data_IF_069778530359
#
_entry.id   IF_069778530359
#
_cell.length_a   1.000
_cell.length_b   1.000
_cell.length_c   1.000
_cell.angle_alpha   90.00
_cell.angle_beta   90.00
_cell.angle_gamma   90.00
#
_symmetry.space_group_name_H-M   'P 1'
#
loop_
_entity.id
_entity.type
_entity.pdbx_description
1 polymer ?
#
# COMPACT_ATOMS: atom_id res chain seq x y z
N UNK A 1 6.92 13.47 38.47
CA UNK A 1 5.66 12.75 38.12
C UNK A 1 5.33 12.68 37.43
N UNK A 2 3.97 13.78 36.97
CA UNK A 2 3.33 13.74 35.59
C UNK A 2 4.06 13.21 34.16
N UNK A 3 5.09 13.90 34.06
CA UNK A 3 5.88 13.47 32.87
C UNK A 3 6.12 11.70 32.24
N UNK A 4 6.34 11.07 33.95
CA UNK A 4 6.17 9.55 33.65
C UNK A 4 4.77 8.89 33.38
N UNK A 5 3.57 9.46 33.90
CA UNK A 5 1.98 9.42 33.32
C UNK A 5 1.91 9.45 32.11
N UNK A 6 2.16 11.10 31.67
CA UNK A 6 2.00 11.08 30.31
C UNK A 6 2.80 10.05 29.91
N UNK A 7 3.59 9.97 29.37
CA UNK A 7 4.81 8.98 28.19
C UNK A 7 3.74 7.49 28.17
N UNK A 8 3.02 7.25 29.97
CA UNK A 8 2.69 6.03 29.88
C UNK A 8 1.13 5.97 29.01
N UNK A 9 0.51 6.73 29.34
CA UNK A 9 -0.13 7.23 28.36
C UNK A 9 0.12 7.69 26.69
N UNK A 10 0.28 7.76 26.47
CA UNK A 10 1.31 8.18 25.21
C UNK A 10 1.54 7.07 24.11
N UNK A 11 2.15 6.11 25.23
CA UNK A 11 3.06 4.76 24.52
C UNK A 11 1.40 4.08 24.35
N UNK A 12 0.68 4.28 25.58
CA UNK A 12 -0.97 3.38 25.88
C UNK A 12 -0.97 3.91 24.56
N UNK A 13 -1.46 4.84 24.14
CA UNK A 13 -2.48 5.64 23.10
C UNK A 13 -2.10 4.78 21.94
N UNK A 14 -0.56 4.81 21.62
CA UNK A 14 0.29 4.30 20.48
C UNK A 14 0.10 3.25 20.18
N UNK A 15 -0.10 2.24 21.05
CA UNK A 15 0.01 1.00 21.19
C UNK A 15 -1.80 0.35 21.03
N UNK A 16 -2.30 1.20 21.49
CA UNK A 16 -4.25 0.73 21.26
C UNK A 16 -4.56 1.41 20.11
N UNK A 17 -3.61 2.56 19.14
CA UNK A 17 -3.63 3.40 18.29
C UNK A 17 -3.19 1.96 17.25
N UNK A 18 -2.19 1.63 17.36
CA UNK A 18 -1.60 0.54 15.98
C UNK A 18 -2.29 -0.81 16.32
N UNK A 19 -2.61 -1.38 17.49
CA UNK A 19 -3.37 -2.47 17.71
C UNK A 19 -4.43 -2.56 17.14
N UNK A 20 -5.53 -1.76 17.50
CA UNK A 20 -7.08 -1.01 17.17
C UNK A 20 -6.78 -1.35 15.38
N UNK A 21 -5.99 -0.44 14.78
CA UNK A 21 -5.81 -0.45 13.21
C UNK A 21 -5.54 -1.70 12.09
N UNK A 22 -4.41 -2.56 12.94
CA UNK A 22 -4.28 -3.49 12.42
C UNK A 22 -4.78 -4.56 12.64
N UNK A 23 -5.58 -4.85 13.96
CA UNK A 23 -6.58 -5.57 14.09
C UNK A 23 -8.13 -5.64 13.68
N UNK A 24 -8.42 -4.46 13.10
CA UNK A 24 -9.38 -3.88 12.34
C UNK A 24 -9.08 -4.91 10.49
N UNK A 25 -7.79 -4.38 10.27
CA UNK A 25 -7.55 -4.82 9.25
C UNK A 25 -7.29 -6.28 9.06
N UNK A 26 -6.61 -6.87 10.09
CA UNK A 26 -6.68 -8.35 10.06
C UNK A 26 -8.34 -8.90 9.58
N UNK A 27 -9.05 -8.46 10.48
CA UNK A 27 -10.96 -8.99 10.45
C UNK A 27 -11.55 -9.04 9.30
N UNK A 28 -10.83 -7.67 8.35
CA UNK A 28 -11.53 -7.31 6.95
C UNK A 28 -10.99 -7.98 6.22
N UNK A 29 -9.61 -8.43 6.34
CA UNK A 29 -8.54 -9.79 5.55
C UNK A 29 -8.88 -11.14 5.82
N UNK A 30 -9.53 -11.09 6.99
CA UNK A 30 -10.04 -12.28 7.72
C UNK A 30 -9.37 -13.37 8.00
N UNK A 31 -8.06 -12.85 8.26
CA UNK A 31 -6.60 -13.81 8.74
C UNK A 31 -7.06 -13.72 10.24
N UNK A 32 -6.39 -14.30 11.20
CA UNK A 32 -6.20 -14.38 12.50
C UNK A 32 -5.71 -13.42 13.09
N UNK A 33 -5.98 -12.66 14.07
CA UNK A 33 -6.23 -11.48 14.95
C UNK A 33 -4.82 -11.30 15.39
N UNK A 34 -3.47 -11.14 14.73
CA UNK A 34 -2.42 -11.34 15.35
C UNK A 34 -2.04 -10.46 16.63
N UNK A 35 -2.95 -8.76 16.01
CA UNK A 35 -2.62 -7.49 16.70
C UNK A 35 -3.89 -7.74 17.76
N UNK A 36 -4.49 -8.60 18.14
CA UNK A 36 -5.15 -8.20 18.68
C UNK A 36 -4.81 -8.10 20.62
N UNK A 37 -3.35 -9.00 20.89
CA UNK A 37 -2.75 -8.75 21.95
C UNK A 37 -2.18 -7.39 22.65
N UNK A 38 -1.70 -7.01 21.13
CA UNK A 38 -0.94 -5.61 20.95
C UNK A 38 -2.22 -4.57 21.70
N UNK A 39 -3.24 -4.42 21.05
CA UNK A 39 -4.33 -3.73 21.85
C UNK A 39 -4.52 -3.79 23.48
N UNK A 40 -5.01 -5.21 23.56
CA UNK A 40 -5.32 -5.60 24.82
C UNK A 40 -4.31 -4.85 25.76
N UNK A 41 -2.65 -4.83 25.61
CA UNK A 41 -1.86 -4.48 26.27
C UNK A 41 -1.31 -3.11 25.93
N UNK A 42 -2.24 -2.56 24.99
CA UNK A 42 -2.24 -0.66 25.54
C UNK A 42 -3.33 -0.46 26.22
N UNK A 43 -4.49 -1.14 26.26
CA UNK A 43 -5.76 -0.68 26.78
C UNK A 43 -5.36 -0.98 28.72
N UNK A 44 -4.54 -2.02 29.00
CA UNK A 44 -3.99 -2.54 30.28
C UNK A 44 -2.96 -1.33 30.70
N UNK A 45 -1.98 -1.10 29.94
CA UNK A 45 -1.38 -0.02 30.06
C UNK A 45 -1.77 1.17 30.51
N UNK A 46 -2.92 1.65 29.59
CA UNK A 46 -3.73 2.83 30.01
C UNK A 46 -4.04 3.20 31.23
N UNK A 47 -5.26 1.49 31.62
CA UNK A 47 -6.00 1.07 32.94
C UNK A 47 -5.01 1.22 34.15
N UNK A 48 -3.97 0.94 33.96
CA UNK A 48 -2.74 0.80 35.13
C UNK A 48 -2.39 2.21 35.41
N UNK A 49 -2.27 2.92 34.52
CA UNK A 49 -1.62 4.23 34.52
C UNK A 49 -2.78 5.05 35.07
N UNK A 50 -3.83 4.92 34.88
CA UNK A 50 -4.72 5.67 35.56
C UNK A 50 -5.13 5.43 37.07
N UNK A 51 -4.72 3.99 36.90
CA UNK A 51 -5.42 3.67 38.73
C UNK A 51 -4.44 4.09 39.75
N UNK A 52 -2.69 4.19 39.05
CA UNK A 52 -2.09 4.52 39.72
C UNK A 52 -1.97 6.59 39.83
N UNK A 53 -2.32 6.83 38.78
CA UNK A 53 -2.73 8.78 39.06
C UNK A 53 -3.58 8.50 39.96
N UNK A 54 -4.67 7.55 40.21
CA UNK A 54 -5.70 7.86 41.08
C UNK A 54 -5.45 8.09 42.66
N UNK A 55 -4.48 6.88 43.03
CA UNK A 55 -4.11 6.37 44.39
C UNK A 55 -3.05 7.72 44.57
N UNK A 56 -2.53 8.36 43.43
CA UNK A 56 -1.56 9.28 43.85
C UNK A 56 -2.06 10.75 44.61
N UNK A 57 -3.93 10.84 43.66
CA UNK A 57 -4.19 11.90 43.65
C UNK A 57 -4.92 11.63 45.24
N UNK A 58 -5.36 10.35 45.44
CA UNK A 58 -5.86 10.26 47.11
C UNK A 58 -4.78 10.30 47.93
N UNK A 59 -3.73 10.12 47.63
CA UNK A 59 -2.35 10.15 48.69
C UNK A 59 -2.20 11.52 49.42
N UNK A 60 -2.13 12.24 47.99
CA UNK A 60 -1.62 13.93 48.26
C UNK A 60 -2.67 14.97 48.59
N UNK A 61 -4.21 14.74 48.49
CA UNK A 61 -5.61 15.26 48.98
C UNK A 61 -5.43 16.03 47.52
N UNK A 62 -5.01 16.48 46.61
CA UNK A 62 -5.38 17.14 45.99
C UNK A 62 -6.48 17.23 44.85
N UNK A 63 -7.18 16.24 45.38
CA UNK A 63 -8.40 16.45 44.02
C UNK A 63 -9.31 17.66 44.19
N UNK A 64 -9.15 18.39 45.23
CA UNK A 64 -9.78 19.85 45.20
C UNK A 64 -9.18 20.77 44.65
N UNK A 65 -7.72 20.93 44.00
CA UNK A 65 -7.43 21.46 43.14
C UNK A 65 -7.86 21.46 41.51
N UNK A 66 -8.09 20.16 41.21
CA UNK A 66 -8.89 19.36 39.61
C UNK A 66 -9.98 19.96 39.91
N UNK A 67 -11.15 20.02 40.55
CA UNK A 67 -12.22 20.44 40.87
C UNK A 67 -12.68 22.15 40.79
N UNK A 68 -11.58 23.01 40.62
CA UNK A 68 -11.75 24.26 39.79
C UNK A 68 -11.64 24.09 38.51
N UNK A 69 -11.06 23.12 37.60
CA UNK A 69 -11.54 22.78 36.25
C UNK A 69 -12.61 22.60 35.98
N UNK A 70 -13.64 21.82 36.52
CA UNK A 70 -15.28 21.16 36.53
C UNK A 70 -16.22 21.72 35.39
N UNK A 71 -15.53 23.22 35.21
CA UNK A 71 -16.88 23.99 33.97
C UNK A 71 -15.63 23.95 32.91
N UNK A 72 -16.15 23.03 32.47
CA UNK A 72 -16.07 23.21 30.42
C UNK A 72 -16.96 23.42 29.77
N UNK A 73 -17.36 25.04 29.50
CA UNK A 73 -18.04 25.16 29.05
C UNK A 73 -18.48 24.74 27.85
N UNK A 74 -19.97 24.80 27.01
CA UNK A 74 -20.32 23.98 25.90
C UNK A 74 -19.81 24.89 24.45
N UNK A 75 -19.11 26.13 25.19
CA UNK A 75 -18.43 26.91 23.89
C UNK A 75 -17.01 25.96 23.73
N UNK A 76 -16.42 25.21 24.50
CA UNK A 76 -15.16 24.62 24.60
C UNK A 76 -14.86 23.01 24.04
N UNK A 77 -16.31 22.58 24.47
CA UNK A 77 -16.92 21.20 23.56
C UNK A 77 -17.01 21.69 21.61
N UNK A 78 -17.90 22.89 21.43
CA UNK A 78 -18.00 23.36 20.02
C UNK A 78 -16.68 23.61 19.69
N UNK A 79 -16.00 24.24 20.18
CA UNK A 79 -14.78 24.39 19.75
C UNK A 79 -13.61 23.43 19.12
N UNK A 80 -13.85 22.62 19.99
CA UNK A 80 -12.97 20.77 20.21
C UNK A 80 -13.56 20.50 18.86
N UNK A 81 -15.20 20.24 18.38
CA UNK A 81 -15.27 19.69 17.41
C UNK A 81 -15.34 20.16 16.36
N UNK A 82 -15.53 21.50 16.09
CA UNK A 82 -15.05 22.63 15.18
C UNK A 82 -13.11 22.03 14.84
N UNK A 83 -12.23 21.96 15.62
CA UNK A 83 -10.94 21.91 15.43
C UNK A 83 -10.96 20.51 14.67
N UNK A 84 -11.56 19.32 15.46
CA UNK A 84 -11.28 18.19 15.01
C UNK A 84 -11.96 17.89 13.25
N UNK A 85 -13.17 18.22 13.37
CA UNK A 85 -14.47 17.74 11.66
C UNK A 85 -14.28 18.78 11.06
N UNK A 86 -13.64 20.55 11.11
CA UNK A 86 -13.24 21.25 9.89
C UNK A 86 -12.38 21.17 9.44
N UNK A 87 -11.10 20.72 9.47
CA UNK A 87 -10.29 20.52 9.06
C UNK A 87 -10.09 19.28 7.67
N UNK A 88 -11.25 18.04 8.38
CA UNK A 88 -11.30 16.95 7.54
C UNK A 88 -12.48 17.30 6.25
N UNK A 89 -13.33 18.41 6.79
CA UNK A 89 -14.64 18.34 5.55
C UNK A 89 -13.96 19.56 4.22
N UNK A 90 -13.07 20.38 5.25
CA UNK A 90 -11.84 21.45 4.22
C UNK A 90 -10.95 20.62 3.22
N UNK A 91 -10.23 19.59 4.06
CA UNK A 91 -9.67 18.66 3.21
C UNK A 91 -10.26 17.56 1.89
N UNK A 92 -11.75 17.45 2.42
CA UNK A 92 -12.45 16.74 1.44
C UNK A 92 -13.35 17.30 0.41
N UNK A 93 -13.06 18.56 0.60
CA UNK A 93 -13.66 19.91 -0.32
C UNK A 93 -12.74 20.11 -1.41
N UNK A 94 -11.47 20.20 -0.87
CA UNK A 94 -9.85 20.58 -1.65
C UNK A 94 -9.63 19.31 -2.39
N UNK A 95 -10.01 18.28 -2.17
CA UNK A 95 -10.37 16.60 -2.76
C UNK A 95 -11.37 16.84 -4.07
N UNK A 96 -12.42 16.92 -3.26
CA UNK A 96 -13.29 17.30 -4.85
C UNK A 96 -13.01 18.39 -5.53
N UNK A 97 -12.47 19.62 -5.21
CA UNK A 97 -12.07 20.05 -6.15
C UNK A 97 -11.37 20.29 -6.78
N UNK A 98 -10.17 19.43 -6.79
CA UNK A 98 -8.87 18.66 -7.54
C UNK A 98 -7.77 19.53 -7.07
N UNK A 99 -8.08 20.16 -6.18
CA UNK A 99 -6.76 20.72 -5.30
C UNK A 99 -5.54 20.01 -5.56
N UNK A 100 -4.36 20.41 -5.93
CA UNK A 100 -3.18 19.33 -5.72
C UNK A 100 -1.94 20.42 -5.44
N UNK A 101 -1.34 20.49 -3.86
CA UNK A 101 -1.35 19.48 -2.84
C UNK A 101 -3.01 20.04 -2.39
N UNK A 102 -3.11 19.09 -1.67
CA UNK A 102 -4.51 19.12 -0.67
C UNK A 102 -3.83 19.85 0.72
N UNK A 103 -4.32 20.98 1.31
CA UNK A 103 -3.33 21.70 2.27
C UNK A 103 -4.27 21.03 3.62
N UNK A 104 -3.53 20.06 4.87
CA UNK A 104 -3.73 19.28 5.80
C UNK A 104 -3.26 20.07 7.01
N UNK A 105 -4.05 20.44 8.21
CA UNK A 105 -3.53 20.36 9.05
C UNK A 105 -4.30 19.23 10.45
N UNK A 106 -3.06 17.94 10.69
CA UNK A 106 -3.58 17.15 11.50
C UNK A 106 -3.24 17.34 12.48
N UNK A 107 -2.59 17.73 13.46
CA UNK A 107 -2.63 18.07 14.87
C UNK A 107 -3.75 18.96 15.37
N UNK A 108 -4.53 19.62 14.15
CA UNK A 108 -5.81 20.68 14.88
C UNK A 108 -6.50 19.35 14.93
N UNK A 109 -7.08 18.54 13.84
CA UNK A 109 -7.81 17.24 14.39
C UNK A 109 -7.36 16.52 15.16
N UNK A 110 -6.33 16.08 15.49
CA UNK A 110 -5.80 15.47 16.36
C UNK A 110 -6.09 15.90 18.27
N UNK A 111 -5.93 17.19 18.24
CA UNK A 111 -6.32 17.83 19.24
C UNK A 111 -7.63 18.29 19.35
N UNK A 112 -8.41 18.27 18.47
CA UNK A 112 -9.89 18.71 18.40
C UNK A 112 -10.47 17.16 19.21
N UNK A 113 -10.14 16.18 18.42
CA UNK A 113 -10.91 14.72 18.87
C UNK A 113 -10.37 14.61 20.35
N UNK A 114 -9.37 14.87 20.78
CA UNK A 114 -9.08 14.96 22.13
C UNK A 114 -9.79 15.98 23.20
N UNK A 115 -9.85 17.32 22.62
CA UNK A 115 -10.51 18.11 23.45
C UNK A 115 -12.18 17.56 23.48
N UNK A 116 -12.81 17.08 22.67
CA UNK A 116 -13.83 16.68 22.14
C UNK A 116 -14.05 15.42 23.81
N UNK A 117 -13.36 14.42 23.69
CA UNK A 117 -13.74 13.63 24.44
C UNK A 117 -13.02 13.57 25.95
N UNK A 118 -12.29 14.96 26.22
CA UNK A 118 -12.20 15.44 27.71
C UNK A 118 -13.53 15.87 27.81
N UNK A 119 -13.97 17.07 27.13
CA UNK A 119 -15.80 17.60 27.41
C UNK A 119 -16.49 17.07 27.77
N UNK A 120 -16.68 15.55 27.12
CA UNK A 120 -17.79 14.15 27.12
C UNK A 120 -17.41 13.97 28.48
N UNK A 121 -15.87 13.24 28.26
CA UNK A 121 -15.84 12.78 29.96
C UNK A 121 -15.49 13.29 31.10
N UNK A 122 -15.61 15.10 31.22
CA UNK A 122 -15.52 16.00 32.25
C UNK A 122 -17.20 15.77 32.35
N UNK A 123 -17.95 15.99 31.58
CA UNK A 123 -19.75 16.28 31.99
C UNK A 123 -20.37 15.08 32.21
N UNK A 124 -19.91 13.74 32.13
CA UNK A 124 -20.20 12.58 32.45
C UNK A 124 -19.92 12.19 33.49
N UNK A 125 -18.71 12.48 34.21
CA UNK A 125 -17.65 12.50 35.54
C UNK A 125 -18.05 13.93 36.09
N UNK A 126 -18.53 14.75 35.77
CA UNK A 126 -18.48 15.64 36.66
C UNK A 126 -18.69 15.90 38.74
N UNK A 127 -19.76 14.71 39.09
CA UNK A 127 -19.51 14.31 40.39
C UNK A 127 -18.99 13.39 41.14
N UNK A 128 -18.08 13.02 40.19
CA UNK A 128 -17.29 11.80 40.70
C UNK A 128 -15.41 12.78 41.45
N UNK A 129 -15.15 12.57 42.42
CA UNK A 129 -13.54 12.62 42.63
C UNK A 129 -12.49 12.35 41.57
N UNK A 130 -12.51 11.65 41.19
CA UNK A 130 -11.22 11.13 40.30
C UNK A 130 -11.73 10.88 38.49
N UNK A 131 -12.94 12.07 38.54
CA UNK A 131 -13.03 12.26 37.12
C UNK A 131 -11.89 12.85 36.22
N UNK A 132 -11.01 13.31 36.84
CA UNK A 132 -9.46 13.66 36.16
C UNK A 132 -8.82 12.92 35.10
N UNK A 133 -8.61 11.42 36.25
CA UNK A 133 -8.10 10.42 35.98
C UNK A 133 -8.61 9.69 35.18
N UNK A 134 -9.85 9.67 35.20
CA UNK A 134 -11.08 9.43 33.69
C UNK A 134 -11.13 9.97 32.33
N UNK A 135 -11.30 11.10 32.80
CA UNK A 135 -11.02 11.93 31.43
C UNK A 135 -9.46 11.88 30.93
N UNK A 136 -8.61 11.94 31.61
CA UNK A 136 -7.38 11.45 31.16
C UNK A 136 -7.27 9.43 30.04
N UNK A 137 -7.55 8.67 31.10
CA UNK A 137 -7.50 7.32 30.52
C UNK A 137 -8.56 7.72 28.87
N UNK A 138 -9.61 8.16 29.27
CA UNK A 138 -10.50 8.13 27.49
C UNK A 138 -10.08 9.33 26.91
N UNK A 139 -8.93 9.97 27.22
CA UNK A 139 -8.73 10.80 25.72
C UNK A 139 -7.50 10.06 25.18
N UNK A 140 -6.37 8.87 26.44
CA UNK A 140 -5.42 8.50 25.66
C UNK A 140 -6.35 6.81 24.79
N UNK A 141 -7.39 6.28 25.54
CA UNK A 141 -8.05 5.40 24.87
C UNK A 141 -9.14 5.47 23.42
N UNK A 142 -9.73 6.81 23.67
CA UNK A 142 -10.67 6.95 22.68
C UNK A 142 -9.94 8.53 21.92
N UNK A 143 -9.68 9.43 22.88
CA UNK A 143 -9.46 10.66 21.63
C UNK A 143 -8.07 10.68 20.76
N UNK A 144 -7.25 9.98 21.40
CA UNK A 144 -6.28 10.03 20.88
C UNK A 144 -6.03 9.38 19.89
N UNK A 145 -6.62 7.66 19.53
CA UNK A 145 -6.48 6.79 18.42
C UNK A 145 -7.78 7.51 17.58
N UNK A 146 -8.69 8.04 17.74
CA UNK A 146 -10.10 8.52 17.02
C UNK A 146 -9.16 9.58 16.11
N UNK A 147 -8.48 10.76 16.74
CA UNK A 147 -8.04 12.01 16.03
C UNK A 147 -7.04 11.27 15.12
N UNK A 148 -6.19 10.38 15.16
CA UNK A 148 -5.17 9.43 14.06
C UNK A 148 -5.97 8.65 13.16
N UNK A 149 -6.71 8.09 13.36
CA UNK A 149 -7.81 7.60 12.43
C UNK A 149 -8.44 8.53 11.48
N UNK A 150 -8.92 9.20 12.48
CA UNK A 150 -9.81 10.67 11.98
C UNK A 150 -8.43 11.71 10.58
N UNK A 151 -7.23 11.79 10.88
CA UNK A 151 -6.41 12.12 9.88
C UNK A 151 -5.67 10.92 8.46
N UNK A 152 -5.03 9.73 9.43
CA UNK A 152 -4.85 8.68 8.30
C UNK A 152 -6.11 7.96 7.79
N UNK A 153 -7.04 8.36 8.15
CA UNK A 153 -8.05 7.56 6.67
C UNK A 153 -8.35 8.28 5.59
N UNK A 154 -8.66 9.67 5.99
CA UNK A 154 -8.52 10.61 4.91
C UNK A 154 -7.22 10.61 3.93
N UNK A 155 -5.83 11.05 4.57
CA UNK A 155 -4.85 10.73 4.04
C UNK A 155 -4.69 9.93 3.19
N UNK A 156 -4.83 8.44 3.29
CA UNK A 156 -4.46 7.25 2.68
C UNK A 156 -5.83 7.44 1.08
N UNK A 157 -6.92 7.50 1.60
CA UNK A 157 -7.94 7.83 0.65
C UNK A 157 -7.25 9.10 -0.35
N UNK A 158 -6.67 10.17 -0.23
CA UNK A 158 -6.53 11.12 -0.95
C UNK A 158 -4.83 10.07 -2.25
N UNK A 159 -3.94 10.12 -1.11
CA UNK A 159 -2.95 9.02 -1.94
C UNK A 159 -3.22 8.11 -2.66
N UNK A 160 -4.20 7.19 -2.44
CA UNK A 160 -5.13 6.13 -2.99
C UNK A 160 -5.19 7.09 -4.71
N UNK A 161 -5.75 7.98 -4.61
CA UNK A 161 -6.58 9.08 -5.49
C UNK A 161 -5.15 9.83 -6.38
N UNK A 162 -3.88 9.51 -5.72
CA UNK A 162 -2.83 10.45 -6.44
C UNK A 162 -3.03 11.96 -6.12
N UNK A 163 -3.41 12.52 -5.01
CA UNK A 163 -3.54 13.27 -5.00
C UNK A 163 -2.26 13.89 -3.53
N UNK A 164 -1.57 14.79 -3.90
CA UNK A 164 -0.35 15.35 -2.84
C UNK A 164 -0.92 16.07 -1.35
N UNK A 165 -0.30 15.73 -0.67
CA UNK A 165 -0.95 15.93 0.91
C UNK A 165 0.27 16.99 1.19
N UNK A 166 0.02 17.86 1.83
CA UNK A 166 0.80 19.15 1.99
C UNK A 166 0.57 19.78 3.48
N UNK A 167 0.76 19.08 4.47
CA UNK A 167 1.06 19.55 5.95
C UNK A 167 1.74 20.41 6.48
N UNK A 168 1.21 20.43 7.10
CA UNK A 168 2.19 22.18 7.94
C UNK A 168 2.31 21.79 9.48
N UNK A 169 3.81 21.66 10.08
CA UNK A 169 4.05 22.10 11.59
C UNK A 169 4.42 23.22 11.93
N UNK A 170 4.50 23.42 12.97
CA UNK A 170 5.26 24.64 13.69
C UNK A 170 6.58 24.34 13.99
N UNK A 171 7.55 24.38 13.62
CA UNK A 171 8.81 24.03 14.40
C UNK A 171 8.91 25.08 15.62
N UNK A 172 8.87 24.15 16.89
CA UNK A 172 9.56 25.38 18.05
C UNK A 172 10.62 26.01 18.26
N UNK A 173 11.89 25.06 17.43
CA UNK A 173 13.22 25.81 18.03
C UNK A 173 13.48 27.21 16.75
N UNK A 174 12.95 26.84 15.70
CA UNK A 174 13.22 27.94 14.48
C UNK A 174 11.70 28.71 15.19
N UNK A 175 10.67 29.16 14.88
CA UNK A 175 9.55 29.51 15.28
C UNK A 175 8.85 30.01 13.86
N UNK A 176 9.32 29.02 12.84
CA UNK A 176 9.10 28.91 11.30
C UNK A 176 7.91 27.30 11.75
N UNK A 177 6.77 27.96 10.54
CA UNK A 177 5.98 27.29 10.11
C UNK A 177 6.98 26.58 8.42
N UNK A 178 6.63 24.71 8.77
CA UNK A 178 7.17 24.10 8.02
C UNK A 178 6.47 23.66 7.61
N UNK A 179 6.37 23.11 6.24
CA UNK A 179 5.85 22.45 5.83
C UNK A 179 6.41 20.80 5.01
N UNK A 180 5.52 19.71 4.85
CA UNK A 180 5.82 18.84 4.59
C UNK A 180 5.15 18.20 3.54
N UNK A 181 5.79 17.67 2.56
CA UNK A 181 4.99 16.96 0.77
C UNK A 181 5.06 15.79 1.25
N UNK A 182 3.81 15.27 1.55
CA UNK A 182 3.56 13.39 0.95
C UNK A 182 3.49 13.48 -0.57
N UNK A 183 4.08 13.59 -1.56
CA UNK A 183 4.00 13.18 -2.81
C UNK A 183 3.26 11.72 -2.86
N UNK A 184 2.19 11.51 -3.79
CA UNK A 184 1.53 10.68 -4.17
C UNK A 184 2.86 9.67 -4.51
N UNK A 185 2.39 8.36 -4.21
CA UNK A 185 3.32 7.68 -4.89
C UNK A 185 2.50 6.78 -6.09
N UNK A 186 2.61 7.27 -7.29
CA UNK A 186 2.54 6.31 -8.50
C UNK A 186 2.76 5.01 -8.37
N UNK A 187 1.91 3.92 -8.77
CA UNK A 187 2.75 2.79 -8.83
C UNK A 187 3.66 2.64 -9.77
N UNK A 188 4.31 1.52 -9.86
CA UNK A 188 5.74 1.48 -10.76
C UNK A 188 5.41 0.28 -11.81
N UNK A 189 5.76 0.70 -13.11
CA UNK A 189 4.92 -0.10 -14.08
C UNK A 189 6.08 -1.19 -13.89
N UNK A 190 5.87 -2.66 -13.86
CA UNK A 190 7.46 -3.44 -13.82
C UNK A 190 6.47 -4.28 -15.28
N UNK A 191 7.70 -3.87 -16.18
CA UNK A 191 7.86 -4.81 -17.40
C UNK A 191 8.44 -6.13 -16.77
N UNK A 192 7.39 -7.61 -17.22
CA UNK A 192 8.31 -8.93 -16.78
C UNK A 192 8.60 -8.83 -18.35
N UNK A 193 10.28 -9.03 -18.61
CA UNK A 193 10.54 -9.27 -19.98
C UNK A 193 10.95 -10.83 -19.75
N UNK A 194 10.43 -11.45 -20.72
CA UNK A 194 10.89 -13.14 -20.90
C UNK A 194 12.15 -12.65 -21.70
N UNK A 195 13.08 -14.00 -21.33
CA UNK A 195 14.25 -13.65 -21.63
C UNK A 195 14.14 -14.57 -23.44
N UNK A 196 13.65 -15.41 -23.05
CA UNK A 196 12.65 -16.41 -24.50
C UNK A 196 11.40 -16.28 -24.59
N UNK A 197 10.67 -15.97 -25.96
CA UNK A 197 9.35 -16.00 -26.51
C UNK A 197 9.00 -17.25 -26.64
N UNK A 198 7.53 -16.69 -27.12
CA UNK A 198 6.96 -18.73 -27.43
C UNK A 198 7.27 -19.37 -28.52
N UNK A 199 7.68 -18.14 -29.42
CA UNK A 199 8.15 -18.32 -30.93
C UNK A 199 9.61 -19.44 -30.79
N UNK A 200 10.77 -18.40 -30.00
CA UNK A 200 12.14 -19.21 -29.75
C UNK A 200 11.85 -20.10 -29.13
N UNK A 201 11.02 -20.27 -28.07
CA UNK A 201 11.39 -21.63 -26.98
C UNK A 201 10.40 -22.84 -27.53
N UNK A 202 10.04 -22.26 -28.95
CA UNK A 202 8.96 -23.64 -29.78
C UNK A 202 9.85 -24.26 -30.58
N UNK A 203 11.23 -23.08 -31.05
CA UNK A 203 11.92 -23.38 -31.90
C UNK A 203 13.49 -24.32 -31.46
N UNK A 204 13.38 -24.19 -30.01
CA UNK A 204 14.69 -24.71 -29.19
C UNK A 204 13.66 -25.65 -28.80
N UNK A 205 12.60 -25.84 -28.17
CA UNK A 205 11.81 -27.13 -28.43
C UNK A 205 11.98 -28.43 -29.28
N UNK A 206 12.27 -28.19 -30.53
CA UNK A 206 12.64 -28.90 -32.05
C UNK A 206 13.58 -29.01 -31.97
N UNK A 207 14.72 -28.36 -31.51
CA UNK A 207 15.75 -28.79 -31.49
C UNK A 207 16.12 -29.54 -30.54
N UNK A 208 15.84 -29.50 -29.70
CA UNK A 208 16.36 -30.53 -28.01
C UNK A 208 15.69 -31.66 -28.44
N UNK A 209 14.47 -31.80 -29.11
CA UNK A 209 13.94 -32.98 -29.46
C UNK A 209 14.20 -33.43 -31.10
N UNK A 210 15.29 -33.00 -31.38
CA UNK A 210 15.56 -33.41 -33.55
C UNK A 210 16.42 -34.62 -32.95
N UNK A 211 16.33 -35.88 -33.58
CA UNK A 211 16.83 -36.93 -33.52
C UNK A 211 17.65 -36.65 -33.95
N UNK A 212 18.66 -37.34 -34.08
CA UNK A 212 20.66 -37.64 -34.65
C UNK A 212 20.06 -38.86 -35.52
N UNK A 213 20.45 -37.97 -36.88
CA UNK A 213 20.20 -39.58 -37.84
C UNK A 213 21.50 -40.39 -38.30
N UNK A 214 21.31 -41.37 -37.59
CA UNK A 214 22.37 -42.16 -38.00
C UNK A 214 22.35 -42.94 -39.48
N UNK A 215 23.36 -41.94 -40.54
CA UNK A 215 23.28 -42.45 -41.95
C UNK A 215 23.72 -43.38 -42.27
N UNK A 216 24.38 -44.25 -41.34
CA UNK A 216 24.65 -45.92 -42.10
C UNK A 216 23.27 -46.62 -41.96
N UNK A 217 22.71 -46.37 -40.68
CA UNK A 217 21.33 -46.57 -40.63
C UNK A 217 20.11 -46.69 -41.96
N UNK A 218 20.18 -44.95 -42.28
CA UNK A 218 19.46 -44.72 -43.57
C UNK A 218 20.05 -45.41 -44.94
N UNK A 219 21.14 -45.64 -45.11
CA UNK A 219 22.00 -45.71 -45.88
C UNK A 219 21.68 -47.62 -45.53
N UNK A 220 21.92 -48.14 -44.92
CA UNK A 220 21.38 -49.97 -44.76
C UNK A 220 19.77 -49.86 -44.94
N UNK A 221 18.76 -49.15 -44.72
CA UNK A 221 17.33 -48.54 -45.07
C UNK A 221 17.04 -48.42 -46.55
N UNK A 222 18.31 -47.99 -47.12
CA UNK A 222 17.99 -47.88 -48.67
C UNK A 222 17.29 -46.31 -48.95
N UNK A 223 17.50 -45.33 -47.76
CA UNK A 223 16.89 -44.22 -47.85
C UNK A 223 17.93 -43.34 -48.14
N UNK A 224 19.01 -43.39 -48.12
CA UNK A 224 20.20 -42.49 -48.30
C UNK A 224 21.45 -43.60 -48.80
N UNK A 225 21.91 -42.74 -49.67
CA UNK A 225 22.98 -43.24 -50.44
C UNK A 225 24.43 -42.55 -50.83
N UNK A 226 25.77 -43.14 -50.98
CA UNK A 226 26.32 -42.37 -51.32
C UNK A 226 26.64 -42.12 -53.15
N UNK A 227 26.67 -40.67 -53.46
CA UNK A 227 26.93 -40.62 -54.91
C UNK A 227 28.38 -41.08 -55.44
N UNK A 228 27.92 -41.33 -56.62
CA UNK A 228 29.31 -42.10 -57.52
C UNK A 228 30.73 -42.12 -57.09
N UNK A 229 30.92 -40.66 -56.43
CA UNK A 229 32.29 -40.60 -56.43
C UNK A 229 32.56 -40.57 -54.45
N UNK A 230 31.70 -40.74 -54.08
CA UNK A 230 31.48 -41.32 -52.26
C UNK A 230 31.44 -39.89 -51.54
N UNK A 231 31.57 -38.59 -52.40
CA UNK A 231 31.95 -37.20 -51.75
C UNK A 231 30.52 -36.62 -51.09
N UNK A 232 29.60 -37.09 -51.84
CA UNK A 232 28.19 -36.41 -51.20
C UNK A 232 26.89 -37.49 -50.58
N UNK A 233 26.24 -37.31 -49.88
CA UNK A 233 25.17 -38.60 -49.35
C UNK A 233 23.93 -37.89 -50.42
N UNK A 234 23.48 -38.62 -50.49
CA UNK A 234 21.99 -38.31 -51.57
C UNK A 234 20.75 -39.27 -50.90
N UNK A 235 19.69 -38.20 -51.00
CA UNK A 235 18.58 -39.03 -50.38
C UNK A 235 17.65 -39.33 -51.17
N UNK A 236 16.49 -40.41 -50.62
CA UNK A 236 15.86 -40.68 -51.78
C UNK A 236 14.44 -39.78 -51.26
N UNK A 237 13.78 -39.26 -52.17
CA UNK A 237 12.85 -38.28 -51.92
C UNK A 237 10.99 -39.24 -51.98
N UNK A 238 10.34 -38.94 -51.76
CA UNK A 238 8.97 -39.84 -52.23
C UNK A 238 8.41 -40.03 -53.61
N UNK A 239 9.26 -39.11 -53.94
CA UNK A 239 8.58 -39.28 -55.99
C UNK A 239 9.81 -39.97 -56.27
N UNK A 240 10.30 -40.72 -55.81
CA UNK A 240 11.30 -41.32 -56.31
C UNK A 240 13.31 -41.27 -56.52
N UNK A 241 12.90 -39.67 -56.78
CA UNK A 241 13.72 -38.72 -56.67
C UNK A 241 15.49 -39.08 -56.32
N UNK A 242 16.52 -39.23 -56.50
CA UNK A 242 17.44 -39.05 -55.65
C UNK A 242 18.05 -37.42 -55.90
N UNK A 243 18.62 -36.93 -54.51
CA UNK A 243 18.52 -35.57 -54.40
C UNK A 243 20.13 -35.22 -53.21
N UNK A 244 20.67 -34.66 -53.72
CA UNK A 244 21.95 -34.17 -52.67
C UNK A 244 21.21 -33.51 -51.67
N UNK A 245 22.10 -34.01 -50.63
CA UNK A 245 21.55 -33.04 -49.55
C UNK A 245 21.60 -31.35 -49.14
N UNK A 246 22.40 -31.28 -49.97
CA UNK A 246 22.61 -29.42 -50.23
C UNK A 246 21.87 -29.12 -51.10
N UNK A 247 20.89 -29.90 -51.91
CA UNK A 247 19.87 -29.14 -52.74
C UNK A 247 18.34 -29.54 -52.10
N UNK A 248 18.31 -30.38 -51.29
CA UNK A 248 17.68 -30.24 -49.85
C UNK A 248 16.55 -28.97 -49.54
N UNK A 249 15.18 -28.35 -49.50
CA UNK A 249 15.56 -27.78 -48.96
C UNK A 249 16.10 -27.32 -47.69
N UNK A 250 17.40 -26.36 -47.65
CA UNK A 250 17.89 -26.86 -46.03
C UNK A 250 16.91 -25.46 -45.29
N UNK A 251 16.37 -26.17 -44.02
CA UNK A 251 16.41 -25.59 -43.00
C UNK A 251 17.24 -24.44 -42.46
N UNK A 252 17.27 -22.84 -43.19
CA UNK A 252 18.03 -21.99 -42.87
C UNK A 252 17.90 -21.63 -41.41
N UNK A 253 18.62 -22.72 -40.41
CA UNK A 253 18.73 -22.13 -39.09
C UNK A 253 18.25 -20.59 -38.32
N UNK A 254 19.43 -20.01 -39.26
CA UNK A 254 20.13 -19.03 -38.31
C UNK A 254 18.99 -17.61 -39.05
N UNK A 255 18.41 -18.19 -40.24
CA UNK A 255 17.06 -17.15 -40.30
C UNK A 255 16.05 -17.73 -39.97
N UNK A 256 15.86 -18.73 -39.21
CA UNK A 256 14.78 -19.38 -38.98
C UNK A 256 14.66 -18.73 -37.50
N UNK A 257 15.83 -18.86 -36.57
CA UNK A 257 16.04 -18.36 -35.58
C UNK A 257 15.81 -16.47 -35.22
N UNK A 258 16.46 -16.22 -36.24
CA UNK A 258 16.35 -14.23 -36.52
C UNK A 258 14.57 -14.55 -36.63
N UNK A 259 13.87 -14.64 -37.85
CA UNK A 259 12.84 -14.80 -37.52
C UNK A 259 12.10 -15.39 -36.66
N UNK A 260 12.12 -15.84 -35.33
CA UNK A 260 11.52 -16.39 -34.47
C UNK A 260 11.69 -15.39 -33.48
N UNK A 261 12.82 -14.84 -33.31
CA UNK A 261 13.46 -13.50 -32.43
C UNK A 261 12.76 -12.32 -32.56
N UNK A 262 12.48 -11.85 -33.94
CA UNK A 262 11.67 -10.80 -34.39
C UNK A 262 10.05 -11.06 -34.20
N UNK A 263 9.35 -11.91 -34.23
CA UNK A 263 8.21 -12.35 -34.25
C UNK A 263 7.83 -12.12 -31.83
N UNK A 264 9.34 -12.77 -31.85
CA UNK A 264 8.82 -12.65 -30.18
C UNK A 264 9.05 -11.46 -29.81
N UNK A 265 9.80 -10.49 -30.40
CA UNK A 265 10.33 -9.12 -30.29
C UNK A 265 8.96 -8.40 -30.07
N UNK A 266 8.20 -8.24 -31.29
CA UNK A 266 7.07 -7.85 -31.89
C UNK A 266 5.61 -8.19 -31.11
N UNK A 267 5.57 -9.29 -30.67
CA UNK A 267 4.28 -9.59 -29.95
C UNK A 267 4.60 -9.10 -28.43
N UNK A 268 6.01 -9.51 -28.03
CA UNK A 268 6.67 -8.89 -26.69
C UNK A 268 5.88 -7.49 -26.41
N UNK A 269 6.28 -6.59 -27.48
CA UNK A 269 6.18 -5.18 -27.78
C UNK A 269 5.09 -4.94 -27.82
N UNK A 270 3.78 -5.61 -28.71
CA UNK A 270 2.23 -5.40 -28.48
C UNK A 270 2.02 -5.98 -27.64
N UNK A 271 2.13 -6.73 -26.35
CA UNK A 271 1.91 -7.42 -25.35
C UNK A 271 2.68 -6.07 -24.10
N UNK A 272 3.30 -5.15 -23.72
CA UNK A 272 3.89 -4.72 -23.27
C UNK A 272 3.05 -3.24 -23.26
N UNK A 273 2.96 -2.82 -24.86
CA UNK A 273 2.22 -1.59 -25.33
C UNK A 273 0.57 -1.91 -24.78
N UNK A 274 -0.23 -2.65 -24.86
CA UNK A 274 -1.27 -3.26 -24.46
C UNK A 274 -1.54 -2.88 -22.65
N UNK A 275 -0.19 -3.75 -21.95
CA UNK A 275 -0.33 -3.27 -20.35
C UNK A 275 -0.10 -1.84 -20.16
N UNK A 276 0.82 -1.12 -20.82
CA UNK A 276 1.14 0.21 -20.44
C UNK A 276 0.10 0.90 -20.94
N UNK A 277 -0.65 0.83 -21.89
CA UNK A 277 -2.53 1.27 -22.13
C UNK A 277 -2.97 1.42 -20.54
N UNK A 278 -3.54 -0.20 -20.57
CA UNK A 278 -4.34 -0.63 -19.41
C UNK A 278 -4.12 -0.11 -18.07
N UNK A 279 -2.35 -0.01 -18.08
CA UNK A 279 -2.00 0.78 -16.74
C UNK A 279 -2.11 2.40 -16.71
N UNK A 280 -2.15 3.01 -17.41
CA UNK A 280 -2.31 4.10 -17.94
C UNK A 280 -3.83 4.68 -17.23
N UNK A 281 -4.75 3.44 -18.13
CA UNK A 281 -6.18 3.68 -17.55
C UNK A 281 -6.92 3.43 -16.37
N UNK A 282 -5.82 2.47 -15.82
CA UNK A 282 -6.29 2.01 -14.30
C UNK A 282 -5.61 3.25 -13.41
N UNK A 283 -4.29 4.14 -13.61
CA UNK A 283 -4.07 5.58 -13.34
C UNK A 283 -4.67 6.67 -13.62
N UNK A 284 -5.74 6.44 -14.58
CA UNK A 284 -6.93 7.54 -15.05
C UNK A 284 -7.97 7.62 -14.24
N UNK A 285 -8.46 6.18 -13.99
CA UNK A 285 -9.31 5.90 -13.21
C UNK A 285 -9.04 6.44 -11.93
N UNK A 286 -7.90 5.89 -11.22
CA UNK A 286 -7.73 6.17 -9.70
C UNK A 286 -7.91 7.69 -9.47
N UNK A 287 -7.31 8.76 -10.67
CA UNK A 287 -7.37 10.12 -10.53
C UNK A 287 -8.82 10.75 -10.50
N UNK A 288 -9.39 9.93 -10.98
CA UNK A 288 -10.67 10.32 -11.24
C UNK A 288 -12.04 9.59 -10.17
N UNK A 289 -11.27 8.60 -9.82
CA UNK A 289 -12.06 7.92 -8.89
C UNK A 289 -12.46 8.05 -7.49
N UNK A 290 -13.39 8.14 -6.74
CA UNK A 290 -13.97 8.15 -5.27
C UNK A 290 -13.89 9.37 -5.22
N UNK A 291 -14.01 10.40 -6.12
CA UNK A 291 -14.96 11.80 -5.97
C UNK A 291 -16.75 11.68 -6.31
N UNK A 292 -17.18 12.42 -5.48
CA UNK A 292 -18.50 12.40 -5.69
C UNK A 292 -19.22 13.40 -6.19
N UNK A 293 -18.13 14.47 -6.80
CA UNK A 293 -18.85 15.40 -7.98
C UNK A 293 -18.20 15.60 -9.08
N UNK A 294 -17.58 14.48 -9.79
CA UNK A 294 -16.29 14.37 -10.47
C UNK A 294 -17.81 13.94 -11.73
N UNK A 295 -18.72 14.66 -12.82
CA UNK A 295 -19.10 13.96 -13.85
C UNK A 295 -17.87 13.33 -14.49
N UNK A 296 -18.31 12.41 -16.09
CA UNK A 296 -17.88 11.67 -16.27
C UNK A 296 -17.23 12.90 -17.83
#
# INVERSE_FOLDING_TARGET
MGVVYLFTYLIGAFLVFLGARNTIQDAIEGVELENLPMFGFGVLVILLAAILQTLVIKRRGDAGLLEELADFPLKSFLLGMAAWFVPMLVTWIQFELHMNPIYFIPWLTIIGAMAVVWAIARWTTRSHKYSFSIASALVALVGLPLGAISVEAPSSHYQYHLTDLRTSFYNTSTMVRETYDFEAQEPEFYSEQKLIGDEMGELLSALANAKEIDIEEEIAAGRAKYDINGEHILWLQEDGQWVKTEDRESFDFNKAMDDAAKKDAEEHAKKEAARRAAFEKELELRRRGGRLFSSP
#
